data_IF_327734013043
#
_entry.id   IF_327734013043
#
_cell.length_a   1.000
_cell.length_b   1.000
_cell.length_c   1.000
_cell.angle_alpha   90.00
_cell.angle_beta   90.00
_cell.angle_gamma   90.00
#
_symmetry.space_group_name_H-M   'P 1'
#
loop_
_entity.id
_entity.type
_entity.pdbx_description
1 polymer ?
#
# COMPACT_ATOMS: atom_id res chain seq x y z
N UNK A 1 -27.04 -4.19 -15.08
CA UNK A 1 -25.53 -3.57 -15.26
C UNK A 1 -24.86 -3.72 -13.84
N UNK A 2 -23.66 -3.94 -13.22
CA UNK A 2 -22.80 -4.05 -11.38
C UNK A 2 -22.20 -3.15 -11.63
N UNK A 3 -22.72 -2.17 -10.69
CA UNK A 3 -21.59 -0.58 -10.46
C UNK A 3 -20.79 -1.39 -9.74
N UNK A 4 -20.31 -2.38 -9.17
CA UNK A 4 -19.35 -3.11 -8.44
C UNK A 4 -18.06 -2.36 -9.08
N UNK A 5 -17.86 -3.19 -10.10
CA UNK A 5 -16.66 -2.71 -11.05
C UNK A 5 -15.98 -1.51 -10.77
N UNK A 6 -16.82 -0.33 -11.10
CA UNK A 6 -16.44 1.48 -10.81
C UNK A 6 -16.41 1.27 -9.37
N UNK A 7 -17.53 1.32 -8.30
CA UNK A 7 -17.08 1.44 -7.54
C UNK A 7 -15.82 0.99 -6.38
N UNK A 8 -15.47 -0.96 -7.38
CA UNK A 8 -14.48 -0.73 -6.42
C UNK A 8 -12.87 -0.23 -7.50
N UNK A 9 -12.99 0.40 -8.34
CA UNK A 9 -11.90 0.98 -8.72
C UNK A 9 -11.85 2.60 -8.38
N UNK A 10 -13.03 3.02 -7.99
CA UNK A 10 -13.01 4.02 -7.16
C UNK A 10 -12.47 4.32 -5.91
N UNK A 11 -13.03 3.36 -5.25
CA UNK A 11 -12.92 3.04 -3.97
C UNK A 11 -11.11 3.03 -3.71
N UNK A 12 -10.93 2.36 -4.45
CA UNK A 12 -9.30 2.04 -4.48
C UNK A 12 -8.44 3.47 -4.81
N UNK A 13 -8.74 4.40 -5.83
CA UNK A 13 -8.21 5.47 -6.39
C UNK A 13 -8.50 6.29 -4.91
N UNK A 14 -9.45 6.43 -4.70
CA UNK A 14 -9.52 7.26 -3.10
C UNK A 14 -8.85 6.66 -1.95
N UNK A 15 -8.97 5.18 -1.54
CA UNK A 15 -7.94 5.14 -0.89
C UNK A 15 -6.47 5.42 -1.00
N UNK A 16 -6.39 5.04 -2.41
CA UNK A 16 -4.15 5.74 -2.28
C UNK A 16 -4.06 6.90 -1.98
N UNK A 17 -5.02 8.05 -2.75
CA UNK A 17 -4.90 9.47 -2.31
C UNK A 17 -5.25 9.65 -0.59
N UNK A 18 -6.36 9.07 0.12
CA UNK A 18 -6.01 9.47 1.69
C UNK A 18 -4.85 8.51 2.59
N UNK A 19 -4.56 7.46 1.49
CA UNK A 19 -2.97 6.89 2.21
C UNK A 19 -1.31 8.08 2.02
N UNK A 20 -1.51 7.98 0.53
CA UNK A 20 -0.13 8.56 0.15
C UNK A 20 0.43 9.55 1.16
N UNK A 21 1.48 9.70 1.58
CA UNK A 21 2.23 10.43 2.18
C UNK A 21 1.61 11.07 3.74
N UNK A 22 0.01 10.57 3.74
CA UNK A 22 -0.51 10.97 5.50
C UNK A 22 0.14 9.44 6.39
N UNK A 23 -0.44 10.38 7.69
CA UNK A 23 0.18 8.99 9.02
C UNK A 23 -1.00 7.75 8.55
N UNK A 24 -0.72 6.84 8.68
CA UNK A 24 -1.92 5.87 8.26
C UNK A 24 -2.21 4.98 9.89
N UNK A 25 -3.46 5.73 10.35
CA UNK A 25 -3.40 5.54 11.89
C UNK A 25 -4.89 4.25 11.43
N UNK A 26 -4.69 4.16 12.94
CA UNK A 26 -6.21 2.70 12.82
C UNK A 26 -7.21 3.46 12.46
N UNK A 27 -7.86 4.58 12.47
CA UNK A 27 -9.23 5.26 12.53
C UNK A 27 -8.99 5.09 10.74
N UNK A 28 -8.19 5.44 10.16
CA UNK A 28 -7.83 5.82 8.76
C UNK A 28 -7.75 4.54 7.91
N UNK A 29 -6.96 3.33 8.49
CA UNK A 29 -7.13 2.02 8.07
C UNK A 29 -8.27 1.23 8.19
N UNK A 30 -8.88 1.69 9.44
CA UNK A 30 -10.72 1.12 9.20
C UNK A 30 -11.62 1.31 8.75
N UNK A 31 -11.58 2.89 8.01
CA UNK A 31 -12.60 2.98 6.50
C UNK A 31 -12.41 2.67 5.93
N UNK A 32 -10.96 2.01 5.48
CA UNK A 32 -11.17 1.18 4.03
C UNK A 32 -11.02 -0.52 4.04
N UNK A 33 -10.09 -0.88 5.40
CA UNK A 33 -9.97 -2.17 5.07
C UNK A 33 -10.44 -3.03 6.18
N UNK A 34 -10.51 -4.53 5.83
CA UNK A 34 -11.25 -5.35 6.85
C UNK A 34 -10.30 -5.93 6.93
N UNK A 35 -9.63 -6.66 6.05
CA UNK A 35 -8.12 -7.58 5.69
C UNK A 35 -6.87 -7.21 7.15
N UNK A 36 -6.78 -8.31 8.23
CA UNK A 36 -6.01 -8.01 9.33
C UNK A 36 -5.02 -7.97 8.65
N UNK A 37 -4.27 -8.74 7.82
CA UNK A 37 -2.74 -9.07 6.97
C UNK A 37 -2.23 -7.56 6.41
N UNK A 38 -3.22 -6.95 5.35
CA UNK A 38 -3.15 -5.83 5.09
C UNK A 38 -2.83 -4.64 5.78
N UNK A 39 -3.96 -4.84 7.33
CA UNK A 39 -3.02 -3.42 8.23
C UNK A 39 -1.91 -4.14 8.43
N UNK A 40 -1.44 -5.26 8.70
CA UNK A 40 -0.50 -5.45 9.23
C UNK A 40 0.70 -5.17 8.84
N UNK A 41 0.71 -5.12 7.20
CA UNK A 41 1.65 -5.15 6.61
C UNK A 41 1.63 -3.43 6.48
N UNK A 42 0.68 -2.94 6.73
CA UNK A 42 0.91 -1.00 6.25
C UNK A 42 1.66 -1.07 7.86
N UNK A 43 1.15 -1.12 9.09
CA UNK A 43 1.65 -0.73 10.02
C UNK A 43 2.99 -0.88 9.71
N UNK A 44 3.70 -1.87 9.53
CA UNK A 44 5.15 -2.18 9.76
C UNK A 44 5.77 -1.08 8.57
N UNK A 45 4.86 -1.44 7.26
CA UNK A 45 5.74 -0.23 6.29
C UNK A 45 5.72 1.37 7.48
N UNK A 46 4.40 1.55 7.77
CA UNK A 46 4.61 2.97 8.24
C UNK A 46 5.30 3.19 9.86
N UNK A 47 5.37 1.71 10.28
CA UNK A 47 6.67 1.77 11.66
C UNK A 47 8.22 2.31 11.07
N UNK A 48 8.35 1.67 9.88
CA UNK A 48 9.99 1.72 8.95
C UNK A 48 9.83 3.07 8.02
N UNK A 49 9.05 3.41 7.61
CA UNK A 49 8.94 4.02 6.34
C UNK A 49 7.86 5.08 6.80
N UNK A 50 7.48 6.20 8.22
CA UNK A 50 6.35 7.44 8.66
C UNK A 50 6.22 7.99 7.13
N UNK A 51 4.34 8.31 6.78
CA UNK A 51 4.16 8.76 5.82
C UNK A 51 4.37 8.56 4.49
N UNK A 52 5.09 7.27 4.21
CA UNK A 52 5.71 6.80 2.98
C UNK A 52 4.58 7.56 1.72
N UNK A 53 4.82 7.48 0.83
CA UNK A 53 4.20 7.37 -0.38
C UNK A 53 3.66 6.47 -1.03
N UNK A 54 2.56 5.87 -1.90
CA UNK A 54 2.00 5.21 -2.67
C UNK A 54 1.52 5.94 -3.82
N UNK A 55 2.03 5.36 -4.92
CA UNK A 55 1.74 6.44 -6.30
C UNK A 55 1.17 5.56 -7.52
N UNK A 56 -0.10 5.37 -7.44
CA UNK A 56 -0.68 4.31 -9.13
C UNK A 56 -0.54 4.80 -10.14
N UNK A 57 0.58 3.86 -10.45
CA UNK A 57 0.98 4.04 -12.26
C UNK A 57 0.02 3.68 -13.46
N UNK A 58 -1.30 2.42 -12.39
CA UNK A 58 -2.37 2.19 -13.67
C UNK A 58 -2.49 1.19 -12.68
N UNK A 59 -4.14 1.09 -12.94
CA UNK A 59 -4.85 0.48 -12.24
C UNK A 59 -6.25 -0.36 -13.32
N UNK A 60 -6.44 -1.27 -12.91
CA UNK A 60 -7.25 -2.55 -14.10
C UNK A 60 -7.92 -3.28 -13.10
N UNK A 61 -9.72 -2.83 -13.43
CA UNK A 61 -10.66 -3.72 -12.31
C UNK A 61 -10.98 -4.68 -12.79
N UNK A 62 -11.80 -5.58 -12.51
CA UNK A 62 -13.08 -6.30 -13.19
C UNK A 62 -13.27 -7.11 -12.11
N UNK A 63 -14.76 -6.75 -11.81
CA UNK A 63 -15.41 -7.15 -11.36
C UNK A 63 -15.48 -6.17 -9.50
N UNK A 64 -14.90 -7.61 -8.51
CA UNK A 64 -14.44 -6.80 -7.13
C UNK A 64 -13.24 -6.78 -7.09
N UNK A 65 -12.35 -7.01 -8.30
CA UNK A 65 -11.13 -7.31 -8.47
C UNK A 65 -10.40 -5.34 -8.59
N UNK A 66 -9.35 -5.39 -8.21
CA UNK A 66 -8.45 -4.11 -8.54
C UNK A 66 -7.07 -3.96 -8.74
N UNK A 67 -6.63 -4.51 -9.60
CA UNK A 67 -4.76 -4.46 -9.93
C UNK A 67 -4.30 -3.39 -9.78
N UNK A 68 -3.40 -3.06 -9.17
CA UNK A 68 -2.41 -1.43 -9.43
C UNK A 68 -1.21 -1.95 -9.67
N UNK A 69 -0.19 -1.56 -10.39
CA UNK A 69 1.12 -1.37 -10.39
C UNK A 69 1.27 0.15 -10.03
N UNK A 70 2.27 0.00 -8.96
CA UNK A 70 2.29 1.54 -7.98
C UNK A 70 3.80 1.26 -7.55
N UNK A 71 4.27 2.79 -6.89
CA UNK A 71 5.39 3.22 -6.18
C UNK A 71 5.39 3.32 -4.86
N UNK A 72 6.05 2.58 -4.10
CA UNK A 72 6.58 2.91 -2.60
C UNK A 72 8.03 4.04 -2.68
N UNK A 73 7.35 5.23 -1.93
CA UNK A 73 8.75 5.97 -1.60
C UNK A 73 8.57 6.57 -0.08
N UNK A 74 9.70 6.35 0.40
CA UNK A 74 9.97 6.86 1.86
C UNK A 74 11.41 6.91 2.38
N UNK A 75 11.08 7.47 3.53
CA UNK A 75 12.41 7.66 4.26
C UNK A 75 12.43 6.68 5.40
N UNK A 76 13.63 6.24 5.52
CA UNK A 76 13.85 5.03 6.90
C UNK A 76 13.90 5.67 8.10
N UNK A 77 13.11 5.53 9.06
CA UNK A 77 13.08 6.30 10.56
C UNK A 77 13.24 5.28 11.39
N UNK A 78 12.52 3.82 10.67
CA UNK A 78 12.29 3.05 11.60
C UNK A 78 13.10 1.39 10.88
N UNK A 79 13.42 0.50 11.88
CA UNK A 79 14.02 -0.93 10.92
C UNK A 79 13.14 -1.43 10.13
N UNK A 80 13.74 -2.12 9.33
CA UNK A 80 13.48 -2.81 7.64
C UNK A 80 13.89 -3.91 8.17
N UNK A 81 13.57 -4.97 7.67
CA UNK A 81 14.37 -6.35 7.57
C UNK A 81 15.42 -6.71 8.43
N UNK A 82 15.51 -5.99 9.84
CA UNK A 82 17.09 -6.06 10.53
C UNK A 82 17.53 -4.95 10.27
N UNK A 83 17.39 -4.59 9.15
CA UNK A 83 18.06 -2.59 9.11
C UNK A 83 18.03 -1.39 9.95
N UNK A 84 18.42 -1.51 10.57
CA UNK A 84 19.33 0.17 11.60
C UNK A 84 18.40 1.29 10.89
N UNK A 85 17.67 1.93 11.49
CA UNK A 85 17.11 2.95 10.74
C UNK A 85 18.52 4.07 9.72
N UNK A 86 17.98 4.39 8.64
CA UNK A 86 19.44 4.89 7.25
C UNK A 86 19.26 6.23 7.41
N UNK A 87 17.84 6.78 7.67
CA UNK A 87 17.72 8.27 7.61
C UNK A 87 17.59 8.29 5.82
N UNK A 88 18.25 7.02 4.93
CA UNK A 88 17.97 7.47 3.57
C UNK A 88 16.50 7.04 3.03
N UNK A 89 16.31 7.61 1.86
CA UNK A 89 14.97 7.51 0.99
C UNK A 89 14.83 6.45 -0.02
N UNK A 90 14.00 5.84 -0.34
CA UNK A 90 14.03 4.82 -1.15
C UNK A 90 12.76 5.07 -1.88
N UNK A 91 12.70 4.08 -3.14
CA UNK A 91 12.07 4.06 -4.14
C UNK A 91 11.82 2.75 -5.04
N UNK A 92 10.80 2.53 -4.78
CA UNK A 92 10.16 0.98 -5.55
C UNK A 92 8.92 0.78 -5.50
N UNK A 93 9.00 0.00 -6.67
CA UNK A 93 7.81 -0.39 -7.63
C UNK A 93 7.38 -1.45 -6.93
N UNK A 94 6.00 -1.74 -7.24
CA UNK A 94 5.28 -3.11 -6.40
C UNK A 94 3.71 -3.00 -7.31
N UNK A 95 3.25 -4.20 -7.56
CA UNK A 95 2.05 -4.99 -7.81
C UNK A 95 1.19 -5.16 -6.80
N UNK A 96 0.42 -5.32 -6.46
CA UNK A 96 -1.10 -5.33 -5.47
C UNK A 96 -1.97 -5.62 -6.14
N UNK A 97 -3.02 -6.61 -5.69
CA UNK A 97 -4.11 -6.94 -6.01
C UNK A 97 -5.36 -6.86 -5.12
N UNK A 98 -6.34 -6.33 -5.14
CA UNK A 98 -7.38 -5.99 -3.93
C UNK A 98 -8.37 -6.65 -3.85
N UNK A 99 -9.36 -7.03 -3.66
CA UNK A 99 -10.60 -7.59 -3.34
C UNK A 99 -11.62 -7.15 -2.10
N UNK A 100 -12.35 -5.99 -3.22
CA UNK A 100 -13.48 -5.27 -2.73
C UNK A 100 -14.47 -6.12 -2.31
N UNK A 101 -15.09 -5.85 -0.81
CA UNK A 101 -16.28 -6.64 -0.52
C UNK A 101 -17.01 -5.25 0.27
N UNK A 102 -18.51 -5.35 -0.11
CA UNK A 102 -19.21 -4.02 0.87
C UNK A 102 -18.72 -2.23 0.90
N UNK A 103 -17.63 -2.66 -0.24
CA UNK A 103 -17.14 -1.05 0.14
C UNK A 103 -15.52 -1.07 0.84
N UNK A 104 -15.52 -2.34 1.43
CA UNK A 104 -14.25 -2.17 1.70
C UNK A 104 -13.29 -2.92 1.28
N UNK A 105 -12.23 -3.38 1.74
CA UNK A 105 -10.82 -4.20 1.22
C UNK A 105 -10.78 -4.80 2.41
N UNK A 106 -11.21 -6.36 1.36
CA UNK A 106 -11.26 -7.57 2.06
C UNK A 106 -9.90 -8.19 2.17
N UNK A 107 -9.50 -8.49 0.85
CA UNK A 107 -8.34 -9.55 0.69
C UNK A 107 -7.62 -8.30 -0.23
N UNK A 108 -6.25 -9.28 -0.19
CA UNK A 108 -4.65 -8.65 -0.91
C UNK A 108 -4.35 -9.66 -1.43
N UNK A 109 -3.19 -9.76 -2.47
CA UNK A 109 -2.48 -9.79 -2.69
C UNK A 109 -1.17 -8.86 -3.62
N UNK A 110 0.01 -9.24 -2.87
CA UNK A 110 0.81 -8.22 -2.98
C UNK A 110 2.06 -8.51 -3.70
N UNK A 111 2.99 -8.04 -4.34
CA UNK A 111 4.55 -8.46 -4.91
C UNK A 111 4.85 -7.36 -4.96
N UNK A 112 6.22 -7.74 -4.04
CA UNK A 112 7.28 -5.82 -4.09
C UNK A 112 8.72 -6.68 -3.99
N UNK A 113 9.31 -5.87 -4.87
CA UNK A 113 10.61 -5.81 -4.46
C UNK A 113 11.42 -6.11 -3.30
N UNK A 114 11.11 -7.19 -2.04
CA UNK A 114 12.22 -6.65 -1.09
C UNK A 114 13.60 -6.36 -1.30
N UNK A 115 14.30 -7.65 -1.97
CA UNK A 115 15.96 -7.63 -2.06
C UNK A 115 16.28 -5.45 -2.55
N UNK A 116 15.56 -5.16 -3.19
CA UNK A 116 15.93 -3.84 -3.72
C UNK A 116 15.64 -2.34 -3.04
N UNK A 117 14.78 -3.05 -2.33
CA UNK A 117 14.96 -1.78 -0.90
C UNK A 117 15.77 -2.51 -0.34
N UNK A 118 16.05 -3.14 0.53
CA UNK A 118 17.20 -3.65 1.22
C UNK A 118 18.69 -2.96 0.14
N UNK A 119 18.91 -3.03 -0.95
CA UNK A 119 19.71 -3.09 -1.53
C UNK A 119 20.02 -1.18 -1.26
N UNK A 120 19.03 -0.69 -1.27
CA UNK A 120 19.00 0.59 -1.78
C UNK A 120 19.59 1.81 -0.36
N UNK A 121 19.06 0.60 0.96
CA UNK A 121 19.51 1.01 2.11
C UNK A 121 20.91 0.70 2.40
N UNK A 122 21.23 -0.33 2.44
CA UNK A 122 22.69 -0.61 2.39
C UNK A 122 23.71 -0.60 1.51
N UNK A 123 23.32 0.40 0.36
CA UNK A 123 24.22 0.53 -0.75
C UNK A 123 25.26 1.43 0.05
#
# INVERSE_FOLDING_TARGET
MSPVTIDSKALIVEYFEALSGQPKTEELLSRYITDPSLKDHIRQAEGAFPRYEVIAHQMIAEGDLVAVRCAFRGVQKGEFAGIPPTGREISSDFMIIYRVVDGMIAEHWIQMNAPEIVHQLTA
#
